data_IF_076958115570
#
_entry.id   IF_076958115570
#
_cell.length_a   1.000
_cell.length_b   1.000
_cell.length_c   1.000
_cell.angle_alpha   90.00
_cell.angle_beta   90.00
_cell.angle_gamma   90.00
#
_symmetry.space_group_name_H-M   'P 1'
#
loop_
_entity.id
_entity.type
_entity.pdbx_description
1 polymer ?
#
# COMPACT_ATOMS: atom_id res chain seq x y z
N UNK A 1 -10.79 -8.96 3.52
CA UNK A 1 -10.79 -7.80 2.66
C UNK A 1 -10.22 -6.56 3.34
N UNK A 2 -8.54 -6.54 2.70
CA UNK A 2 -7.51 -5.77 2.94
C UNK A 2 -8.13 -3.77 3.19
N UNK A 3 -8.08 -3.19 4.00
CA UNK A 3 -8.19 -1.54 3.43
C UNK A 3 -7.11 -0.94 3.35
N UNK A 4 -6.17 -1.26 3.77
CA UNK A 4 -4.74 -0.61 3.14
C UNK A 4 -4.60 0.36 1.72
N UNK A 5 -5.04 -0.46 0.78
CA UNK A 5 -5.45 0.18 -0.68
C UNK A 5 -6.74 1.65 -0.73
N UNK A 6 -7.61 0.99 0.35
CA UNK A 6 -8.83 2.68 0.65
C UNK A 6 -7.90 3.33 1.26
N UNK A 7 -6.96 3.10 2.46
CA UNK A 7 -6.55 4.20 3.00
C UNK A 7 -5.36 5.11 2.32
N UNK A 8 -4.11 4.23 1.30
CA UNK A 8 -3.25 4.95 0.50
C UNK A 8 -3.83 5.78 -0.55
N UNK A 9 -5.61 5.42 -1.14
CA UNK A 9 -5.65 5.96 -1.97
C UNK A 9 -6.26 7.63 -1.72
N UNK A 10 -6.86 7.11 -0.02
CA UNK A 10 -7.39 8.41 0.35
C UNK A 10 -6.17 9.74 0.73
N UNK A 11 -4.92 8.88 1.09
CA UNK A 11 -3.83 9.97 1.13
C UNK A 11 -3.11 10.81 0.02
N UNK A 12 -3.89 9.60 -0.95
CA UNK A 12 -3.46 9.83 -2.57
C UNK A 12 -1.87 9.46 -2.89
N UNK A 13 -1.37 8.36 -2.22
CA UNK A 13 -0.01 8.08 -2.15
C UNK A 13 -0.16 6.82 -3.80
N UNK A 14 0.99 6.78 -4.47
CA UNK A 14 0.89 5.34 -4.89
C UNK A 14 1.89 4.24 -4.05
N UNK A 15 1.35 3.57 -4.56
CA UNK A 15 1.77 1.76 -3.40
C UNK A 15 3.10 1.90 -3.43
N UNK A 16 4.29 2.52 -4.39
CA UNK A 16 5.67 2.86 -4.52
C UNK A 16 6.29 3.67 -2.82
N UNK A 17 5.33 4.66 -3.03
CA UNK A 17 5.12 5.69 -1.87
C UNK A 17 4.86 5.55 -1.03
N UNK A 18 4.03 4.57 -0.47
CA UNK A 18 3.02 3.85 0.84
C UNK A 18 4.20 3.04 1.50
N UNK A 19 4.82 2.34 0.37
CA UNK A 19 5.69 0.75 0.97
C UNK A 19 6.96 1.45 1.48
N UNK A 20 6.98 2.76 0.66
CA UNK A 20 8.21 3.49 1.27
C UNK A 20 8.20 3.82 2.93
N UNK A 21 7.02 4.57 2.84
CA UNK A 21 6.47 5.23 4.25
C UNK A 21 6.71 4.20 5.27
N UNK A 22 6.22 2.83 5.33
CA UNK A 22 6.24 1.93 5.63
C UNK A 22 7.41 0.99 6.36
N UNK A 23 8.28 1.56 5.36
CA UNK A 23 9.84 0.32 5.34
C UNK A 23 9.47 -0.83 4.55
N UNK A 24 8.94 -0.67 3.67
CA UNK A 24 8.42 -2.19 2.82
C UNK A 24 8.72 -2.26 1.53
N UNK A 25 8.68 -3.17 0.93
CA UNK A 25 8.88 -3.50 -0.50
C UNK A 25 7.53 -3.37 -1.09
N UNK A 26 7.21 -2.87 -2.49
CA UNK A 26 6.09 -2.23 -3.07
C UNK A 26 5.56 -3.53 -3.51
N UNK A 27 6.32 -4.90 -3.84
CA UNK A 27 5.81 -6.07 -4.25
C UNK A 27 5.29 -6.90 -2.67
N UNK A 28 5.10 -6.58 -1.44
CA UNK A 28 4.90 -6.96 -0.23
C UNK A 28 3.62 -6.37 -0.01
N UNK A 29 3.63 -5.01 -0.19
CA UNK A 29 2.53 -4.25 -0.06
C UNK A 29 1.21 -4.67 -1.16
N UNK A 30 1.78 -4.51 -2.38
CA UNK A 30 0.86 -5.85 -3.43
C UNK A 30 -0.05 -6.70 -2.91
N UNK A 31 0.76 -7.65 -2.17
CA UNK A 31 0.36 -8.87 -1.97
C UNK A 31 -0.66 -8.42 -0.92
N UNK A 32 -0.17 -7.70 0.25
CA UNK A 32 -1.44 -7.36 1.15
C UNK A 32 -2.69 -6.58 0.57
N UNK A 33 -2.48 -5.82 -0.49
CA UNK A 33 -3.47 -5.49 -1.01
C UNK A 33 -4.61 -6.04 -2.16
N UNK A 34 -3.82 -7.45 -2.54
CA UNK A 34 -4.29 -8.73 -3.24
C UNK A 34 -5.31 -9.81 -2.55
N UNK A 35 -4.96 -9.77 -0.89
CA UNK A 35 -5.70 -10.94 -0.42
C UNK A 35 -6.60 -9.94 0.52
#
# INVERSE_FOLDING_TARGET
MNKISTYRKQLGLSQRQFATHLGWIQSRLANYEAN
#
